data_IF_459649379879
#
_entry.id   IF_459649379879
#
_cell.length_a   1.000
_cell.length_b   1.000
_cell.length_c   1.000
_cell.angle_alpha   90.00
_cell.angle_beta   90.00
_cell.angle_gamma   90.00
#
_symmetry.space_group_name_H-M   'P 1'
#
loop_
_entity.id
_entity.type
_entity.pdbx_description
1 polymer ?
#
# COMPACT_ATOMS: atom_id res chain seq x y z
N UNK A 1 -9.85 -87.49 -30.64
CA UNK A 1 -8.35 -87.20 -31.24
C UNK A 1 -8.20 -86.03 -30.88
N UNK A 2 -6.99 -85.46 -30.32
CA UNK A 2 -6.22 -84.02 -29.78
C UNK A 2 -6.21 -83.58 -30.95
N UNK A 3 -6.39 -81.74 -30.33
CA UNK A 3 -5.93 -80.92 -30.68
C UNK A 3 -6.61 -79.74 -30.14
N UNK A 4 -5.63 -78.86 -29.36
CA UNK A 4 -4.59 -78.32 -28.86
C UNK A 4 -4.25 -76.90 -29.94
N UNK A 5 -4.19 -76.08 -29.91
CA UNK A 5 -3.47 -74.74 -29.50
C UNK A 5 -3.99 -73.39 -29.39
N UNK A 6 -3.28 -72.81 -28.72
CA UNK A 6 -3.11 -71.03 -28.27
C UNK A 6 -2.62 -70.12 -29.28
N UNK A 7 -3.08 -68.99 -29.18
CA UNK A 7 -2.81 -67.96 -29.78
C UNK A 7 -2.69 -67.03 -29.24
N UNK A 8 -2.16 -66.50 -28.03
CA UNK A 8 -1.99 -64.93 -27.48
C UNK A 8 -2.13 -63.80 -28.62
N UNK A 9 -1.80 -62.58 -27.65
CA UNK A 9 -1.77 -61.69 -28.09
C UNK A 9 -2.96 -60.51 -28.76
N UNK A 10 -3.15 -59.39 -28.33
CA UNK A 10 -3.08 -58.61 -27.22
C UNK A 10 -3.72 -57.19 -27.51
N UNK A 11 -4.49 -56.81 -26.71
CA UNK A 11 -4.65 -55.03 -26.35
C UNK A 11 -5.14 -54.65 -24.99
N UNK A 12 -3.89 -54.60 -24.03
CA UNK A 12 -3.51 -53.65 -23.35
C UNK A 12 -3.64 -52.29 -23.98
N UNK A 13 -4.78 -51.79 -23.61
CA UNK A 13 -5.28 -49.79 -23.92
C UNK A 13 -5.93 -49.40 -22.84
N UNK A 14 -6.26 -49.58 -21.44
CA UNK A 14 -6.73 -48.41 -20.14
C UNK A 14 -6.15 -47.37 -21.11
N UNK A 15 -6.89 -46.19 -21.82
CA UNK A 15 -7.31 -44.96 -22.23
C UNK A 15 -7.88 -44.32 -20.90
N UNK A 16 -6.51 -43.82 -19.96
CA UNK A 16 -6.97 -42.99 -18.79
C UNK A 16 -7.15 -41.96 -19.35
N UNK A 17 -8.54 -41.16 -19.35
CA UNK A 17 -8.53 -39.85 -20.56
C UNK A 17 -8.33 -38.87 -19.17
N UNK A 18 -7.40 -38.62 -19.19
CA UNK A 18 -6.43 -37.65 -18.69
C UNK A 18 -7.28 -36.09 -19.34
N UNK A 19 -8.70 -35.91 -18.36
CA UNK A 19 -9.46 -34.93 -18.62
C UNK A 19 -8.40 -33.77 -17.88
N UNK A 20 -7.48 -33.40 -18.66
CA UNK A 20 -6.83 -31.95 -18.01
C UNK A 20 -8.01 -30.77 -18.22
N UNK A 21 -9.16 -30.22 -17.79
CA UNK A 21 -9.87 -29.66 -17.86
C UNK A 21 -9.34 -28.24 -17.91
N UNK A 22 -9.31 -27.89 -19.31
CA UNK A 22 -8.37 -26.70 -19.78
C UNK A 22 -9.06 -25.68 -19.21
N UNK A 23 -8.77 -25.02 -18.06
CA UNK A 23 -9.40 -23.85 -17.74
C UNK A 23 -8.76 -22.69 -18.55
N UNK A 24 -8.51 -22.71 -19.51
CA UNK A 24 -8.07 -21.35 -20.28
C UNK A 24 -9.09 -20.72 -20.33
N UNK A 25 -8.89 -19.67 -19.43
CA UNK A 25 -9.24 -18.26 -19.23
C UNK A 25 -8.40 -17.27 -20.49
N UNK A 26 -9.56 -16.62 -20.56
CA UNK A 26 -9.64 -15.64 -22.08
C UNK A 26 -8.25 -15.01 -21.98
N UNK A 27 -7.18 -14.83 -22.39
CA UNK A 27 -6.36 -14.37 -23.01
C UNK A 27 -6.67 -12.26 -23.01
N UNK A 28 -6.46 -11.72 -21.77
CA UNK A 28 -7.17 -10.35 -21.54
C UNK A 28 -7.07 -9.66 -20.18
N UNK A 29 -7.66 -11.23 -19.35
CA UNK A 29 -7.89 -10.97 -17.93
C UNK A 29 -6.65 -10.04 -17.15
N UNK A 30 -5.21 -10.56 -17.17
CA UNK A 30 -4.10 -10.29 -16.28
C UNK A 30 -3.44 -9.26 -17.46
N UNK A 31 -3.78 -8.71 -18.14
CA UNK A 31 -2.68 -7.77 -19.22
C UNK A 31 -2.93 -6.86 -18.64
N UNK A 32 -1.46 -5.35 -18.44
CA UNK A 32 -2.03 -4.53 -17.97
C UNK A 32 -2.57 -3.16 -18.68
N UNK A 33 -2.76 -3.20 -20.21
CA UNK A 33 -3.56 -2.69 -20.47
C UNK A 33 -4.96 -2.54 -20.31
N UNK A 34 -5.78 -3.73 -19.83
CA UNK A 34 -6.94 -4.27 -19.12
C UNK A 34 -7.46 -3.86 -17.93
N UNK A 35 -6.09 -3.61 -17.07
CA UNK A 35 -6.37 -3.48 -15.85
C UNK A 35 -7.08 -1.80 -15.35
N UNK A 36 -8.49 -2.08 -14.82
CA UNK A 36 -9.06 -0.93 -14.46
C UNK A 36 -8.52 -0.32 -13.26
N UNK A 37 -8.02 0.51 -13.15
CA UNK A 37 -7.17 1.38 -12.36
C UNK A 37 -8.85 1.75 -11.31
N UNK A 38 -9.13 0.99 -10.55
CA UNK A 38 -10.33 1.28 -10.03
C UNK A 38 -10.06 2.84 -9.54
N UNK A 39 -11.09 3.56 -9.19
CA UNK A 39 -10.88 5.37 -8.24
C UNK A 39 -10.69 5.16 -7.16
N UNK A 40 -9.05 4.55 -7.18
CA UNK A 40 -8.60 4.41 -5.44
C UNK A 40 -7.86 6.10 -5.34
N UNK A 41 -8.64 6.72 -4.92
CA UNK A 41 -8.74 8.32 -4.74
C UNK A 41 -9.54 9.30 -4.26
N UNK A 42 -10.88 9.35 -4.83
CA UNK A 42 -11.90 10.50 -5.00
C UNK A 42 -12.12 10.61 -3.39
N UNK A 43 -11.23 10.30 -2.68
CA UNK A 43 -11.23 10.92 -0.78
C UNK A 43 -11.06 12.11 -0.75
N UNK A 44 -11.66 12.47 0.31
CA UNK A 44 -11.46 13.72 0.80
C UNK A 44 -9.66 14.06 0.90
N UNK A 45 -9.25 14.84 0.02
CA UNK A 45 -7.53 15.06 0.55
C UNK A 45 -7.33 16.16 1.94
N UNK A 46 -6.46 15.86 2.60
CA UNK A 46 -5.82 16.68 3.95
C UNK A 46 -5.75 18.00 2.83
N UNK A 47 -6.28 19.27 3.32
CA UNK A 47 -5.94 20.55 3.05
C UNK A 47 -4.21 20.83 3.02
N UNK A 48 -4.14 21.77 2.59
CA UNK A 48 -2.42 22.10 2.72
C UNK A 48 -2.14 22.48 4.12
N UNK A 49 -3.01 23.50 5.01
CA UNK A 49 -3.09 24.35 5.59
C UNK A 49 -2.84 23.34 6.67
N UNK A 50 -3.86 22.00 6.73
CA UNK A 50 -3.38 21.01 7.82
C UNK A 50 -2.24 20.19 7.61
N UNK A 51 -1.63 20.26 6.81
CA UNK A 51 -0.48 19.41 6.52
C UNK A 51 0.45 20.29 6.90
N UNK A 52 0.84 21.50 6.58
CA UNK A 52 1.16 22.37 7.43
C UNK A 52 1.87 22.31 8.67
N UNK A 53 0.31 22.14 9.45
CA UNK A 53 0.39 22.07 10.78
C UNK A 53 1.03 20.96 11.25
N UNK A 54 0.68 19.97 10.80
CA UNK A 54 1.04 18.86 10.47
C UNK A 54 2.41 18.30 10.88
N UNK A 55 3.38 18.86 9.39
CA UNK A 55 4.74 19.25 9.35
C UNK A 55 5.58 19.72 10.96
N UNK A 56 5.08 21.05 11.07
CA UNK A 56 5.15 21.79 12.05
C UNK A 56 5.32 20.93 13.61
N UNK A 57 4.41 20.12 13.91
CA UNK A 57 3.85 18.87 14.79
C UNK A 57 5.23 18.20 15.32
N UNK A 58 5.42 17.63 13.83
CA UNK A 58 6.23 16.47 13.64
C UNK A 58 7.47 17.13 13.84
N UNK A 59 8.10 18.08 13.12
CA UNK A 59 9.78 18.62 13.20
C UNK A 59 9.75 19.60 14.84
N UNK A 60 8.90 19.75 15.93
CA UNK A 60 8.48 20.08 17.13
C UNK A 60 9.43 18.54 17.83
N UNK A 61 8.74 17.80 17.74
CA UNK A 61 9.27 16.35 18.06
C UNK A 61 11.13 15.75 17.63
N UNK A 62 11.49 16.41 16.65
CA UNK A 62 12.58 16.11 15.88
C UNK A 62 13.98 16.49 16.82
N UNK A 63 13.45 18.06 17.25
CA UNK A 63 14.14 19.22 18.27
C UNK A 63 14.49 18.39 19.25
N UNK A 64 12.91 17.69 20.17
CA UNK A 64 13.04 17.62 21.53
C UNK A 64 11.97 16.37 21.44
N UNK A 65 12.69 15.00 21.44
CA UNK A 65 11.91 13.32 21.75
C UNK A 65 10.89 13.27 22.85
N UNK A 66 10.81 14.27 23.77
CA UNK A 66 9.98 14.46 24.44
C UNK A 66 8.94 15.22 24.51
N UNK A 67 8.97 16.30 23.66
CA UNK A 67 8.16 16.85 22.86
C UNK A 67 7.29 16.07 21.52
N UNK A 68 7.36 15.05 21.36
CA UNK A 68 7.10 14.52 20.07
C UNK A 68 5.80 13.98 20.06
N UNK A 69 4.77 15.03 19.58
CA UNK A 69 3.67 14.64 19.45
C UNK A 69 3.19 13.29 18.66
N UNK A 70 2.06 13.00 19.26
CA UNK A 70 1.42 11.65 19.09
C UNK A 70 0.59 11.81 18.23
N UNK A 71 -0.42 10.75 17.61
CA UNK A 71 -1.46 11.19 16.24
C UNK A 71 -2.81 12.12 16.90
N UNK A 72 -2.92 11.55 18.65
CA UNK A 72 -3.74 12.04 19.07
C UNK A 72 -3.52 13.32 19.73
N UNK A 73 -2.67 13.82 20.18
CA UNK A 73 -2.12 15.22 20.60
C UNK A 73 -1.77 16.06 19.29
N UNK A 74 -1.57 15.60 18.34
CA UNK A 74 -1.78 16.74 17.21
C UNK A 74 -3.06 16.84 16.74
N UNK A 75 -4.36 15.57 16.98
CA UNK A 75 -5.26 15.99 16.06
C UNK A 75 -6.15 17.12 17.12
N UNK A 76 -5.62 16.66 18.71
CA UNK A 76 -6.24 17.74 19.54
C UNK A 76 -5.63 19.45 19.24
N UNK A 77 -5.02 19.41 18.92
CA UNK A 77 -4.41 20.88 18.99
C UNK A 77 -4.42 21.07 17.52
N UNK A 78 -5.24 20.44 16.46
CA UNK A 78 -6.22 21.12 15.24
C UNK A 78 -7.70 21.37 15.65
N UNK A 79 -7.84 20.68 16.93
CA UNK A 79 -9.41 20.91 17.62
C UNK A 79 -9.12 22.24 17.88
N UNK A 80 -7.79 22.64 18.71
CA UNK A 80 -7.82 23.96 19.61
C UNK A 80 -7.63 25.00 18.39
N UNK A 81 -7.33 24.82 16.97
CA UNK A 81 -7.51 25.74 15.98
C UNK A 81 -8.53 25.98 15.26
N UNK A 82 -9.67 25.01 15.61
CA UNK A 82 -10.83 25.01 14.88
C UNK A 82 -11.75 26.06 15.90
N UNK A 83 -11.79 25.83 17.08
CA UNK A 83 -11.84 26.57 18.65
C UNK A 83 -11.57 28.07 18.07
N UNK A 84 -10.33 28.22 17.42
CA UNK A 84 -9.86 29.55 17.38
C UNK A 84 -10.46 30.14 16.04
N UNK A 85 -11.35 29.42 15.04
CA UNK A 85 -11.47 30.02 13.89
C UNK A 85 -10.73 29.79 12.88
N UNK A 86 -9.27 29.33 13.35
CA UNK A 86 -8.09 29.04 11.72
C UNK A 86 -8.63 28.12 10.80
N UNK A 87 -8.95 27.04 11.38
CA UNK A 87 -9.63 26.08 10.75
C UNK A 87 -10.93 25.70 10.92
N UNK A 88 -11.54 25.17 9.87
CA UNK A 88 -12.88 24.36 9.89
C UNK A 88 -12.94 22.97 10.06
N UNK A 89 -13.81 22.68 10.86
CA UNK A 89 -14.18 21.51 11.58
C UNK A 89 -13.94 20.14 10.57
N UNK A 90 -14.78 20.72 9.22
CA UNK A 90 -14.72 19.16 8.17
C UNK A 90 -13.01 19.63 7.63
N UNK A 91 -12.50 20.01 8.00
CA UNK A 91 -10.78 19.57 7.37
C UNK A 91 -9.72 18.87 7.94
N UNK A 92 -10.92 18.62 9.71
CA UNK A 92 -10.02 17.56 11.06
C UNK A 92 -9.57 16.36 10.48
N UNK A 93 -8.87 16.07 10.00
CA UNK A 93 -8.42 14.32 9.38
C UNK A 93 -8.75 13.71 10.59
N UNK A 94 -9.28 12.60 10.54
CA UNK A 94 -9.03 11.58 11.49
C UNK A 94 -7.70 11.17 11.98
N UNK A 95 -7.67 10.57 13.38
CA UNK A 95 -6.56 10.20 14.44
C UNK A 95 -5.98 9.15 13.18
N UNK A 96 -6.95 8.54 12.87
CA UNK A 96 -5.75 6.94 12.21
C UNK A 96 -5.09 7.44 10.88
N UNK A 97 -5.84 8.44 10.03
CA UNK A 97 -5.24 9.31 9.20
C UNK A 97 -3.90 10.14 8.82
N UNK A 98 -3.91 10.44 9.86
CA UNK A 98 -2.98 11.27 11.24
C UNK A 98 -1.75 10.28 11.21
N UNK A 99 -2.15 9.19 11.90
CA UNK A 99 -1.25 8.31 12.27
C UNK A 99 -0.52 7.87 10.83
N UNK A 100 -1.09 7.18 9.89
CA UNK A 100 -0.56 6.59 8.81
C UNK A 100 0.53 8.14 7.69
N UNK A 101 -0.52 9.27 7.82
CA UNK A 101 0.19 10.48 7.11
C UNK A 101 1.84 10.61 8.47
N UNK A 102 1.98 10.62 9.43
CA UNK A 102 2.75 10.34 10.02
C UNK A 102 4.13 9.34 9.70
N UNK A 103 3.67 7.91 9.49
CA UNK A 103 4.18 6.87 9.49
C UNK A 103 4.69 7.23 8.15
N UNK A 104 4.43 7.45 6.75
CA UNK A 104 4.30 8.36 5.73
C UNK A 104 5.49 9.10 5.34
N UNK A 105 5.38 10.40 6.23
CA UNK A 105 6.60 11.78 6.23
C UNK A 105 7.61 11.16 6.80
N UNK A 106 7.87 10.29 7.92
CA UNK A 106 8.83 9.86 8.76
C UNK A 106 10.10 8.81 7.73
N UNK A 107 8.95 8.17 6.70
CA UNK A 107 10.11 7.56 5.90
C UNK A 107 10.84 8.59 5.09
N UNK A 108 9.79 9.47 4.35
CA UNK A 108 10.07 10.25 3.50
C UNK A 108 11.59 11.27 3.81
N UNK A 109 11.31 12.07 5.30
CA UNK A 109 11.89 12.81 6.07
C UNK A 109 13.54 12.14 6.17
N UNK A 110 13.70 10.82 6.73
CA UNK A 110 14.62 10.08 6.85
C UNK A 110 15.46 9.81 5.05
N UNK A 111 14.43 9.43 4.27
CA UNK A 111 15.04 9.50 2.84
C UNK A 111 15.95 10.72 2.65
N UNK A 112 14.86 11.96 2.76
CA UNK A 112 15.46 13.09 2.55
C UNK A 112 17.09 13.53 3.24
N UNK A 113 16.51 13.31 4.54
CA UNK A 113 17.96 13.29 5.45
C UNK A 113 19.03 13.08 4.94
N UNK A 114 18.62 11.38 4.30
CA UNK A 114 19.89 11.21 4.31
C UNK A 114 20.82 11.38 2.84
N UNK A 115 20.04 11.18 1.97
CA UNK A 115 20.24 12.07 0.85
C UNK A 115 21.24 13.13 0.73
N UNK A 116 20.49 14.69 1.53
CA UNK A 116 21.27 15.86 2.06
C UNK A 116 22.87 15.28 2.99
N UNK A 117 22.63 14.19 3.65
CA UNK A 117 24.19 13.47 4.03
C UNK A 117 24.90 13.37 2.78
N UNK A 118 24.11 12.15 2.02
CA UNK A 118 25.09 11.68 1.02
C UNK A 118 25.68 13.45 -0.20
N UNK A 119 24.87 14.53 -0.07
CA UNK A 119 25.68 14.84 -0.71
C UNK A 119 26.61 15.82 -0.48
N UNK A 120 26.20 15.71 0.92
CA UNK A 120 27.69 17.00 1.36
C UNK A 120 29.03 15.78 1.37
N UNK A 121 28.92 15.07 1.96
CA UNK A 121 30.11 14.14 1.53
C UNK A 121 30.49 13.82 0.23
N UNK A 122 30.04 14.19 -1.25
CA UNK A 122 30.35 13.73 -2.39
C UNK A 122 30.97 15.49 -2.41
N UNK A 123 31.11 16.23 -1.84
CA UNK A 123 31.67 17.69 -2.12
C UNK A 123 32.33 17.84 -1.51
N UNK A 124 32.90 17.13 -0.67
CA UNK A 124 34.59 17.13 0.29
C UNK A 124 35.41 16.15 -0.62
#
# INVERSE_FOLDING_TARGET
MLNTETIDTDLDSRQVSDYKLDFSLSSGWALKENQKFGKKGGGKRISKNVVSYLEAYFLAGDINKSEKYTAQEMHNELKGLVEEGILEEEEIPKVSTISNWIARYAQTHRKLKAQHALALVNRT
#
